data_IF_809485397355
#
_entry.id   IF_809485397355
#
_cell.length_a   1.000
_cell.length_b   1.000
_cell.length_c   1.000
_cell.angle_alpha   90.00
_cell.angle_beta   90.00
_cell.angle_gamma   90.00
#
_symmetry.space_group_name_H-M   'P 1'
#
loop_
_entity.id
_entity.type
_entity.pdbx_description
1 polymer ?
#
# COMPACT_ATOMS: atom_id res chain seq x y z
N UNK A 1 -18.72 -37.93 -88.00
CA UNK A 1 -17.38 -38.84 -87.28
C UNK A 1 -16.22 -38.32 -87.16
N UNK A 2 -15.98 -37.01 -87.22
CA UNK A 2 -14.87 -36.41 -86.81
C UNK A 2 -14.87 -35.78 -85.48
N UNK A 3 -16.21 -35.21 -85.13
CA UNK A 3 -16.39 -34.07 -84.17
C UNK A 3 -16.32 -34.88 -82.84
N UNK A 4 -16.44 -36.15 -82.80
CA UNK A 4 -16.41 -37.25 -81.76
C UNK A 4 -15.07 -37.65 -81.00
N UNK A 5 -14.16 -37.52 -81.89
CA UNK A 5 -13.11 -37.96 -81.63
C UNK A 5 -12.29 -36.76 -80.83
N UNK A 6 -12.32 -35.28 -81.42
CA UNK A 6 -11.79 -33.87 -80.77
C UNK A 6 -12.51 -33.35 -79.25
N UNK A 7 -13.71 -34.39 -79.44
CA UNK A 7 -14.34 -34.10 -78.12
C UNK A 7 -13.74 -34.94 -76.84
N UNK A 8 -13.29 -35.99 -77.21
CA UNK A 8 -12.47 -36.88 -76.36
C UNK A 8 -11.31 -36.44 -75.88
N UNK A 9 -9.87 -35.82 -76.92
CA UNK A 9 -9.21 -35.58 -76.83
C UNK A 9 -8.93 -34.17 -75.63
N UNK A 10 -10.07 -33.48 -76.27
CA UNK A 10 -10.47 -32.33 -75.36
C UNK A 10 -10.31 -32.65 -73.25
N UNK A 11 -11.55 -34.04 -73.51
CA UNK A 11 -11.68 -34.25 -72.00
C UNK A 11 -10.97 -34.66 -71.45
N UNK A 12 -9.73 -35.65 -72.09
CA UNK A 12 -8.78 -35.81 -72.11
C UNK A 12 -7.16 -34.91 -71.67
N UNK A 13 -7.15 -34.20 -72.10
CA UNK A 13 -6.40 -32.72 -71.73
C UNK A 13 -6.59 -32.16 -70.97
N UNK A 14 -8.13 -31.54 -70.81
CA UNK A 14 -8.72 -31.71 -69.25
C UNK A 14 -8.42 -31.88 -68.00
N UNK A 15 -8.49 -33.59 -67.89
CA UNK A 15 -8.46 -34.75 -67.33
C UNK A 15 -7.26 -34.30 -66.57
N UNK A 16 -6.26 -34.64 -67.59
CA UNK A 16 -4.75 -34.87 -67.12
C UNK A 16 -4.19 -33.23 -66.80
N UNK A 17 -4.97 -32.25 -67.41
CA UNK A 17 -4.73 -30.76 -66.31
C UNK A 17 -5.33 -30.90 -64.99
N UNK A 18 -6.21 -30.91 -65.02
CA UNK A 18 -7.04 -31.57 -63.71
C UNK A 18 -5.89 -32.50 -62.68
N UNK A 19 -5.53 -33.58 -62.78
CA UNK A 19 -4.79 -34.16 -62.30
C UNK A 19 -3.67 -33.66 -61.95
N UNK A 20 -2.87 -32.95 -63.01
CA UNK A 20 -1.65 -32.05 -62.87
C UNK A 20 -1.54 -30.85 -61.91
N UNK A 21 -2.46 -30.43 -61.44
CA UNK A 21 -3.55 -29.42 -60.87
C UNK A 21 -3.57 -29.93 -59.20
N UNK A 22 -4.12 -31.29 -59.13
CA UNK A 22 -4.21 -31.91 -58.37
C UNK A 22 -3.08 -32.19 -57.51
N UNK A 23 -1.87 -33.17 -57.94
CA UNK A 23 -0.57 -33.70 -58.03
C UNK A 23 -0.07 -32.24 -57.49
N UNK A 24 0.19 -31.21 -58.23
CA UNK A 24 0.53 -29.53 -57.61
C UNK A 24 0.05 -29.41 -56.48
N UNK A 25 -1.39 -29.16 -56.24
CA UNK A 25 -1.56 -29.35 -54.70
C UNK A 25 -1.35 -30.00 -53.86
N UNK A 26 -1.65 -31.21 -54.09
CA UNK A 26 -0.49 -32.33 -52.99
C UNK A 26 1.37 -32.03 -53.15
N UNK A 27 1.69 -31.36 -54.31
CA UNK A 27 3.08 -30.87 -53.92
C UNK A 27 3.57 -29.80 -53.44
N UNK A 28 2.41 -28.93 -53.26
CA UNK A 28 2.39 -27.62 -52.39
C UNK A 28 2.70 -27.88 -50.73
N UNK A 29 3.80 -29.06 -50.84
CA UNK A 29 4.54 -29.57 -49.33
C UNK A 29 4.45 -28.04 -48.99
N UNK A 30 4.23 -27.90 -47.77
CA UNK A 30 4.28 -27.02 -46.95
C UNK A 30 5.59 -27.44 -45.91
N UNK A 31 6.82 -27.03 -46.62
CA UNK A 31 7.79 -27.70 -46.43
C UNK A 31 7.92 -28.16 -44.83
N UNK A 32 8.44 -29.02 -44.39
CA UNK A 32 8.30 -29.80 -43.04
C UNK A 32 9.33 -28.70 -42.24
N UNK A 33 9.97 -27.77 -43.05
CA UNK A 33 10.41 -26.74 -42.26
C UNK A 33 9.88 -25.51 -42.01
N UNK A 34 8.94 -25.33 -42.68
CA UNK A 34 7.34 -24.28 -42.28
C UNK A 34 6.79 -24.67 -41.68
N UNK A 35 6.18 -25.98 -41.35
CA UNK A 35 5.48 -26.44 -40.59
C UNK A 35 5.93 -26.72 -38.97
N UNK A 36 7.54 -26.79 -39.15
CA UNK A 36 8.32 -27.01 -37.88
C UNK A 36 8.78 -25.80 -37.44
N UNK A 37 8.88 -24.73 -38.40
CA UNK A 37 8.99 -22.93 -37.75
C UNK A 37 7.42 -22.42 -37.23
N UNK A 38 6.54 -22.90 -37.61
CA UNK A 38 5.06 -22.46 -37.47
C UNK A 38 4.75 -23.17 -35.84
N UNK A 39 5.23 -24.45 -36.11
CA UNK A 39 4.90 -25.35 -34.23
C UNK A 39 5.55 -24.26 -32.96
N UNK A 40 6.75 -24.27 -33.89
CA UNK A 40 8.02 -24.03 -32.77
C UNK A 40 7.25 -21.92 -32.70
N UNK A 41 6.93 -21.45 -33.17
CA UNK A 41 6.07 -20.24 -33.02
C UNK A 41 5.02 -20.38 -32.01
N UNK A 42 4.10 -21.50 -32.36
CA UNK A 42 2.72 -21.54 -31.38
C UNK A 42 3.32 -22.27 -30.03
N UNK A 43 4.46 -22.65 -29.61
CA UNK A 43 4.86 -23.53 -28.29
C UNK A 43 5.70 -22.03 -28.33
N UNK A 44 5.53 -21.39 -28.11
CA UNK A 44 6.25 -19.72 -27.75
C UNK A 44 5.64 -18.78 -27.10
N UNK A 45 4.56 -19.11 -28.54
CA UNK A 45 3.10 -17.96 -28.11
C UNK A 45 2.64 -19.05 -26.66
N UNK A 46 2.42 -19.82 -26.23
CA UNK A 46 1.81 -20.96 -25.71
C UNK A 46 2.61 -20.51 -24.35
N UNK A 47 3.74 -20.61 -24.20
CA UNK A 47 4.46 -20.57 -22.92
C UNK A 47 4.83 -19.18 -22.63
N UNK A 48 4.69 -18.09 -23.83
CA UNK A 48 4.39 -16.32 -23.26
C UNK A 48 2.87 -16.22 -22.77
N UNK A 49 1.95 -16.71 -22.90
CA UNK A 49 0.93 -16.90 -22.32
C UNK A 49 0.29 -17.52 -20.88
N UNK A 50 1.10 -18.42 -21.01
CA UNK A 50 1.72 -19.13 -19.10
C UNK A 50 2.48 -18.20 -19.11
N UNK A 51 3.04 -17.79 -19.35
CA UNK A 51 4.48 -16.74 -18.18
C UNK A 51 3.48 -15.34 -17.93
N UNK A 52 2.72 -14.87 -19.08
CA UNK A 52 1.86 -13.52 -18.60
C UNK A 52 0.66 -14.08 -17.59
N UNK A 53 0.35 -15.19 -17.66
CA UNK A 53 -0.81 -15.45 -16.84
C UNK A 53 -0.44 -15.64 -15.30
N UNK A 54 0.56 -16.42 -15.38
CA UNK A 54 2.16 -16.86 -14.12
C UNK A 54 1.95 -15.59 -13.49
N UNK A 55 2.81 -14.17 -14.04
CA UNK A 55 3.35 -12.75 -13.91
C UNK A 55 2.57 -12.26 -13.46
N UNK A 56 1.00 -12.07 -14.21
CA UNK A 56 -0.73 -11.06 -13.57
C UNK A 56 -0.68 -11.50 -12.49
N UNK A 57 -0.68 -13.08 -11.89
CA UNK A 57 -1.12 -13.42 -10.26
C UNK A 57 -0.87 -12.77 -9.82
N UNK A 58 -1.51 -12.03 -8.80
CA UNK A 58 -1.13 -11.08 -7.54
C UNK A 58 -0.38 -12.15 -6.39
N UNK A 59 0.48 -11.54 -5.79
CA UNK A 59 1.18 -12.51 -4.56
C UNK A 59 0.07 -12.63 -3.31
N UNK A 60 -0.60 -10.90 -3.51
CA UNK A 60 -1.09 -11.15 -1.72
C UNK A 60 -2.77 -11.12 -2.72
N UNK A 61 -3.59 -11.63 -1.38
CA UNK A 61 -4.82 -11.81 -1.92
C UNK A 61 -5.56 -10.95 -0.82
N UNK A 62 -6.41 -10.26 -0.36
CA UNK A 62 -7.28 -9.75 0.74
C UNK A 62 -8.69 -10.23 0.50
N UNK A 63 -9.43 -10.92 1.08
CA UNK A 63 -10.75 -11.17 1.09
C UNK A 63 -11.41 -11.69 2.50
N UNK A 64 -12.85 -10.90 2.64
CA UNK A 64 -13.47 -11.23 3.68
C UNK A 64 -13.86 -12.64 4.13
N UNK A 65 -14.00 -12.83 5.52
CA UNK A 65 -14.44 -13.56 5.84
C UNK A 65 -16.25 -14.15 5.22
N UNK A 66 -16.05 -15.16 4.85
CA UNK A 66 -17.46 -15.55 3.92
C UNK A 66 -17.36 -15.59 2.28
N UNK A 67 -16.42 -14.69 2.06
CA UNK A 67 -16.31 -14.98 0.23
C UNK A 67 -15.76 -16.02 -0.30
N UNK A 68 -15.88 -16.28 -1.80
CA UNK A 68 -15.62 -17.10 -2.46
C UNK A 68 -13.99 -16.32 -3.11
N UNK A 69 -12.92 -17.27 -2.95
CA UNK A 69 -11.68 -17.40 -3.46
C UNK A 69 -12.13 -17.54 -4.74
N UNK A 70 -12.02 -16.61 -5.80
CA UNK A 70 -12.17 -16.93 -7.57
C UNK A 70 -10.91 -16.28 -7.83
N UNK A 71 -10.00 -17.47 -8.13
CA UNK A 71 -8.66 -17.06 -9.16
C UNK A 71 -8.46 -17.55 -10.49
N UNK A 72 -8.80 -16.19 -11.47
CA UNK A 72 -8.86 -17.11 -12.77
C UNK A 72 -7.55 -17.76 -12.95
N UNK A 73 -7.52 -19.48 -13.31
CA UNK A 73 -6.36 -19.65 -13.92
C UNK A 73 -6.84 -20.32 -15.03
N UNK A 74 -5.88 -20.34 -16.08
CA UNK A 74 -6.04 -20.93 -17.83
C UNK A 74 -5.56 -22.69 -17.53
N UNK A 75 -5.64 -23.48 -18.12
CA UNK A 75 -6.03 -25.25 -18.45
C UNK A 75 -3.91 -25.43 -17.73
N UNK A 76 -4.17 -26.08 -17.33
CA UNK A 76 -2.80 -26.94 -16.55
C UNK A 76 -2.48 -25.95 -15.20
N UNK A 77 -2.87 -24.86 -14.74
CA UNK A 77 -2.93 -24.03 -13.16
C UNK A 77 -3.82 -24.55 -12.49
N UNK A 78 -3.12 -25.14 -11.18
CA UNK A 78 -3.69 -26.17 -10.17
C UNK A 78 -3.10 -24.85 -9.06
N UNK A 79 -4.10 -24.94 -7.97
CA UNK A 79 -4.02 -23.99 -6.77
C UNK A 79 -3.60 -24.98 -5.74
N UNK A 80 -2.74 -25.03 -4.92
CA UNK A 80 -3.05 -26.08 -3.20
C UNK A 80 -2.65 -25.33 -1.95
N UNK A 81 -3.56 -25.93 -1.45
CA UNK A 81 -3.41 -25.27 0.14
C UNK A 81 -2.17 -26.14 0.65
N UNK A 82 -0.82 -25.03 1.64
CA UNK A 82 -0.39 -25.39 2.35
C UNK A 82 -1.23 -25.55 3.45
N UNK A 83 -1.05 -26.64 4.14
CA UNK A 83 -1.66 -27.15 6.13
C UNK A 83 -0.63 -27.00 6.39
N UNK A 84 -1.21 -26.25 7.95
CA UNK A 84 -0.56 -25.85 8.97
C UNK A 84 0.51 -27.19 9.52
N UNK A 85 0.53 -28.39 8.98
CA UNK A 85 1.08 -29.70 9.19
C UNK A 85 1.87 -30.19 8.59
N UNK A 86 2.28 -29.31 7.08
CA UNK A 86 2.96 -30.06 6.13
C UNK A 86 1.55 -30.86 5.00
N UNK A 87 0.72 -31.02 5.38
CA UNK A 87 -0.04 -31.86 4.32
C UNK A 87 -0.43 -31.22 3.32
N UNK A 88 -0.46 -31.45 1.70
CA UNK A 88 -1.13 -31.08 0.82
C UNK A 88 -2.62 -31.80 0.86
N UNK A 89 -3.18 -30.58 0.96
CA UNK A 89 -4.77 -30.43 0.72
C UNK A 89 -4.48 -30.70 -0.57
N UNK A 90 -5.40 -31.22 -1.48
CA UNK A 90 -5.61 -31.11 -2.89
C UNK A 90 -6.36 -30.02 -2.98
N UNK A 91 -5.98 -28.92 -3.41
CA UNK A 91 -7.17 -27.61 -3.43
C UNK A 91 -7.43 -27.80 -5.28
N UNK A 92 -7.75 -29.05 -5.50
CA UNK A 92 -8.85 -29.09 -7.25
C UNK A 92 -10.50 -28.97 -6.84
N UNK A 93 -10.13 -28.03 -7.71
CA UNK A 93 -11.90 -27.53 -8.13
C UNK A 93 -12.92 -27.23 -6.76
N UNK A 94 -12.06 -27.38 -5.86
CA UNK A 94 -13.20 -27.19 -4.68
C UNK A 94 -12.71 -25.81 -4.23
N UNK A 95 -11.49 -25.50 -4.17
CA UNK A 95 -11.34 -23.70 -3.58
C UNK A 95 -12.08 -22.63 -4.08
N UNK A 96 -11.94 -22.89 -5.20
CA UNK A 96 -13.11 -21.80 -6.19
C UNK A 96 -14.31 -22.00 -5.92
N UNK A 97 -15.24 -22.62 -5.12
CA UNK A 97 -16.41 -22.85 -5.06
C UNK A 97 -16.54 -22.82 -3.52
N UNK A 98 -15.62 -23.04 -2.83
CA UNK A 98 -16.14 -22.69 -1.34
C UNK A 98 -15.76 -21.88 -0.61
N UNK A 99 -16.72 -20.66 0.67
CA UNK A 99 -16.47 -19.92 1.57
C UNK A 99 -15.32 -19.86 2.17
N UNK A 100 -14.33 -19.31 2.21
CA UNK A 100 -13.07 -19.11 3.20
C UNK A 100 -13.95 -18.79 4.19
N UNK A 101 -13.94 -19.28 5.34
CA UNK A 101 -15.22 -19.07 7.06
C UNK A 101 -14.05 -18.75 7.93
N UNK A 102 -12.60 -18.83 7.82
CA UNK A 102 -11.23 -18.95 8.99
C UNK A 102 -10.74 -17.79 8.86
N UNK A 103 -10.77 -17.20 9.62
CA UNK A 103 -9.85 -15.61 9.27
C UNK A 103 -8.39 -16.06 9.51
N UNK A 104 -7.64 -15.39 9.38
CA UNK A 104 -5.78 -15.61 9.15
C UNK A 104 -5.58 -15.62 7.57
N UNK A 105 -4.18 -16.31 7.67
CA UNK A 105 -3.58 -16.31 6.47
C UNK A 105 -3.21 -17.75 5.92
N UNK A 106 -3.47 -18.00 4.73
CA UNK A 106 -4.09 -18.83 4.19
C UNK A 106 -2.62 -18.59 2.68
N UNK A 107 -1.64 -19.88 2.78
CA UNK A 107 -0.36 -19.57 1.41
C UNK A 107 -1.06 -20.93 0.60
N UNK A 108 -1.30 -20.25 -0.61
CA UNK A 108 -1.26 -21.18 -2.08
C UNK A 108 -0.79 -21.26 -3.05
N UNK A 109 -0.09 -22.73 -3.21
CA UNK A 109 0.97 -22.95 -4.24
C UNK A 109 0.35 -23.36 -5.05
N UNK A 110 1.06 -22.10 -6.63
CA UNK A 110 0.51 -22.36 -7.66
C UNK A 110 1.46 -23.23 -8.50
N UNK A 111 0.74 -24.30 -8.96
CA UNK A 111 1.41 -25.11 -9.90
C UNK A 111 1.00 -25.60 -11.09
N UNK A 112 1.93 -25.68 -11.55
CA UNK A 112 1.74 -25.96 -13.36
C UNK A 112 2.04 -27.34 -13.76
N UNK A 113 0.74 -28.25 -14.41
CA UNK A 113 0.22 -29.28 -14.69
C UNK A 113 0.54 -30.45 -13.30
N UNK A 114 0.36 -29.36 -12.66
CA UNK A 114 -0.08 -30.62 -11.23
C UNK A 114 1.31 -30.81 -10.38
N UNK A 115 2.79 -30.75 -10.71
CA UNK A 115 3.65 -30.80 -10.33
C UNK A 115 4.69 -29.82 -10.16
N UNK A 116 4.84 -28.87 -11.19
CA UNK A 116 5.93 -27.78 -10.90
C UNK A 116 5.25 -26.59 -10.52
N UNK A 117 6.14 -26.11 -9.35
CA UNK A 117 5.51 -25.03 -8.75
C UNK A 117 6.07 -24.23 -9.51
N UNK A 118 5.44 -22.71 -9.59
CA UNK A 118 5.87 -21.59 -10.05
C UNK A 118 5.59 -20.28 -9.72
N UNK A 119 4.92 -20.48 -8.45
CA UNK A 119 4.33 -19.18 -7.37
C UNK A 119 3.63 -19.34 -5.94
N UNK A 120 3.84 -18.89 -5.12
CA UNK A 120 3.06 -18.74 -4.31
C UNK A 120 1.98 -17.26 -4.29
N UNK A 121 0.82 -17.89 -3.58
CA UNK A 121 -0.07 -16.55 -3.00
C UNK A 121 -0.79 -16.72 -1.99
N UNK A 122 -0.02 -15.65 -1.18
CA UNK A 122 -0.82 -15.43 0.26
C UNK A 122 -2.22 -15.03 0.25
N UNK A 123 -3.07 -15.17 0.66
CA UNK A 123 -4.58 -15.39 1.08
C UNK A 123 -4.87 -14.55 2.38
N UNK A 124 -4.78 -13.50 2.33
CA UNK A 124 -5.76 -12.56 3.82
C UNK A 124 -6.68 -12.24 4.19
N UNK A 125 -7.36 -13.55 4.79
CA UNK A 125 -8.45 -13.74 5.58
C UNK A 125 -8.90 -12.49 6.52
N UNK A 126 -9.60 -11.45 6.45
CA UNK A 126 -9.73 -10.93 7.40
C UNK A 126 -11.08 -10.87 7.57
N UNK A 127 -11.82 -10.63 8.91
CA UNK A 127 -13.31 -10.44 9.50
C UNK A 127 -13.81 -9.68 8.96
N UNK A 128 -15.27 -9.81 8.75
CA UNK A 128 -16.49 -8.85 8.58
C UNK A 128 -16.40 -8.02 9.61
N UNK A 129 -16.39 -6.57 9.36
CA UNK A 129 -15.85 -5.79 10.45
C UNK A 129 -17.34 -4.23 10.19
N UNK A 130 -17.72 -4.13 11.68
CA UNK A 130 -18.66 -2.55 11.15
C UNK A 130 -17.67 -1.66 11.61
N UNK A 131 -17.39 -0.34 11.47
CA UNK A 131 -16.87 0.70 11.31
C UNK A 131 -17.48 1.97 12.15
N UNK A 132 -16.99 3.13 13.03
CA UNK A 132 -17.73 4.14 12.39
C UNK A 132 -16.81 5.15 11.84
N UNK A 133 -17.03 5.53 10.47
CA UNK A 133 -16.71 6.67 9.49
C UNK A 133 -16.24 7.86 10.14
N UNK A 134 -15.31 8.76 10.46
CA UNK A 134 -15.17 9.92 11.51
C UNK A 134 -14.94 10.89 10.35
N UNK A 135 -14.28 10.96 9.89
CA UNK A 135 -13.40 12.18 8.72
C UNK A 135 -13.38 13.57 9.43
N UNK A 136 -12.81 13.30 10.70
CA UNK A 136 -12.39 14.64 11.30
C UNK A 136 -10.85 15.22 11.23
N UNK A 137 -10.58 15.99 11.14
CA UNK A 137 -9.17 17.05 11.30
C UNK A 137 -8.59 16.44 12.17
N UNK A 138 -7.72 15.75 12.75
CA UNK A 138 -6.86 15.57 14.03
C UNK A 138 -5.37 15.07 13.70
N UNK A 139 -4.92 16.06 15.01
CA UNK A 139 -3.11 16.02 14.98
C UNK A 139 -2.49 14.70 14.99
N UNK A 140 -1.75 14.75 14.90
CA UNK A 140 -0.85 13.61 15.20
C UNK A 140 0.48 13.73 15.35
N UNK A 141 1.52 13.33 16.55
CA UNK A 141 2.56 13.00 17.46
C UNK A 141 3.26 11.78 17.35
N UNK A 142 4.19 11.85 16.59
CA UNK A 142 4.87 10.53 16.23
C UNK A 142 6.05 10.74 17.00
N UNK A 143 7.10 9.67 17.64
CA UNK A 143 8.22 9.73 18.47
C UNK A 143 8.85 8.22 17.56
N UNK A 144 10.02 8.66 17.25
CA UNK A 144 10.89 7.76 16.70
C UNK A 144 11.25 6.80 17.53
N UNK A 145 11.73 5.62 17.30
CA UNK A 145 12.41 4.22 17.55
C UNK A 145 13.62 4.81 17.66
N UNK A 146 14.22 4.89 18.55
CA UNK A 146 15.86 5.71 18.61
C UNK A 146 15.94 7.35 17.69
N UNK A 147 16.74 7.85 17.52
CA UNK A 147 17.20 9.09 16.69
C UNK A 147 17.18 9.26 15.16
N UNK A 148 16.13 9.52 14.47
CA UNK A 148 16.88 9.64 12.55
C UNK A 148 17.84 10.30 12.77
N UNK A 149 18.66 9.67 11.62
CA UNK A 149 19.67 10.66 11.06
C UNK A 149 19.06 11.33 9.94
N UNK A 150 18.70 12.54 9.40
CA UNK A 150 18.25 13.53 8.18
C UNK A 150 19.31 14.16 7.55
N UNK A 151 20.71 14.03 7.83
CA UNK A 151 21.43 14.96 7.18
C UNK A 151 22.82 14.98 8.03
N UNK A 152 24.38 14.99 7.34
CA UNK A 152 25.37 15.57 7.82
C UNK A 152 25.93 16.60 7.64
N UNK A 153 26.53 17.16 8.60
CA UNK A 153 27.68 18.22 8.33
C UNK A 153 28.68 18.46 8.90
N UNK A 154 29.87 18.87 8.19
CA UNK A 154 31.32 19.17 8.62
C UNK A 154 31.30 20.37 9.60
N UNK A 155 32.27 20.17 10.68
CA UNK A 155 32.20 20.92 11.90
C UNK A 155 33.64 21.58 11.96
N UNK A 156 33.99 22.57 11.77
CA UNK A 156 35.29 23.28 11.96
C UNK A 156 36.15 22.62 11.01
N UNK A 157 35.19 21.96 9.80
CA UNK A 157 36.56 21.82 8.57
C UNK A 157 36.54 19.66 9.16
N UNK A 158 36.15 19.61 10.05
CA UNK A 158 36.58 18.13 10.58
C UNK A 158 34.84 17.14 9.99
N UNK A 159 34.61 15.86 9.52
CA UNK A 159 33.77 14.82 9.45
C UNK A 159 33.70 13.97 10.11
N UNK A 160 33.56 14.21 11.63
CA UNK A 160 33.77 12.98 12.51
C UNK A 160 32.80 11.57 11.60
N UNK A 161 31.91 12.09 10.98
CA UNK A 161 30.59 10.84 10.21
C UNK A 161 31.52 10.11 8.59
N UNK A 162 32.70 10.62 8.78
CA UNK A 162 33.12 10.16 7.19
C UNK A 162 33.45 8.54 7.08
N UNK A 163 33.82 8.06 8.08
CA UNK A 163 34.27 6.15 8.39
C UNK A 163 33.01 5.50 8.94
N UNK A 164 32.30 6.50 9.48
CA UNK A 164 31.17 6.01 10.62
C UNK A 164 30.22 4.25 9.72
N UNK A 165 30.08 4.41 8.27
CA UNK A 165 28.92 3.67 7.76
C UNK A 165 27.70 4.06 8.20
N UNK A 166 27.31 5.43 8.50
CA UNK A 166 26.01 5.87 8.88
C UNK A 166 25.36 6.34 7.69
N UNK A 167 24.27 6.73 7.32
CA UNK A 167 23.76 7.40 6.57
C UNK A 167 22.50 7.69 6.61
N UNK A 168 21.92 8.74 5.39
CA UNK A 168 20.44 9.64 5.93
C UNK A 168 19.52 8.38 6.03
N UNK A 169 18.86 8.08 7.15
CA UNK A 169 17.49 7.53 7.45
C UNK A 169 18.04 6.28 8.29
N UNK A 170 18.98 6.31 8.70
CA UNK A 170 19.47 5.08 9.80
C UNK A 170 19.22 6.09 11.00
N UNK A 171 19.29 4.98 12.09
CA UNK A 171 18.82 5.06 13.57
C UNK A 171 18.97 5.41 14.99
N UNK A 172 19.89 6.45 15.14
CA UNK A 172 21.09 5.80 16.14
C UNK A 172 19.70 5.49 17.82
N UNK A 173 20.44 3.71 17.88
CA UNK A 173 19.63 3.63 19.43
C UNK A 173 19.98 3.78 20.73
N UNK A 174 21.63 3.69 20.63
CA UNK A 174 22.77 3.63 21.49
C UNK A 174 23.82 4.06 21.60
N UNK A 175 24.57 4.92 22.14
CA UNK A 175 25.55 5.42 22.44
C UNK A 175 26.44 4.81 23.81
N UNK A 176 27.47 4.32 23.95
CA UNK A 176 27.97 3.89 25.31
C UNK A 176 27.32 3.17 26.17
N UNK A 177 27.13 2.01 25.83
CA UNK A 177 25.77 0.73 26.26
C UNK A 177 24.71 2.01 26.68
N UNK A 178 24.29 3.33 26.36
CA UNK A 178 23.08 4.19 27.07
C UNK A 178 22.27 4.50 25.77
N UNK A 179 21.03 3.75 26.08
CA UNK A 179 19.97 3.67 25.62
C UNK A 179 19.63 5.35 24.86
N UNK A 180 19.67 5.30 23.58
CA UNK A 180 18.75 6.81 23.10
C UNK A 180 17.99 6.61 22.70
N UNK A 181 16.96 7.98 23.04
CA UNK A 181 15.55 7.75 22.22
C UNK A 181 14.85 8.99 21.93
N UNK A 182 15.46 10.24 22.30
CA UNK A 182 15.09 11.61 21.64
C UNK A 182 16.87 12.08 21.60
N UNK A 183 16.44 13.36 21.24
CA UNK A 183 17.63 13.83 20.34
C UNK A 183 18.56 14.35 21.91
N UNK A 184 17.36 14.79 22.98
CA UNK A 184 17.76 15.59 23.89
C UNK A 184 19.31 14.18 24.86
N UNK A 185 18.87 13.25 25.15
CA UNK A 185 19.89 12.14 25.06
C UNK A 185 20.71 11.76 24.60
N UNK A 186 20.83 12.36 23.07
CA UNK A 186 21.84 12.27 22.15
C UNK A 186 23.30 13.27 22.34
N UNK A 187 22.26 14.35 22.33
CA UNK A 187 23.57 15.49 22.73
C UNK A 187 23.92 15.60 24.13
N UNK A 188 23.37 15.08 25.11
CA UNK A 188 23.79 14.77 26.26
C UNK A 188 24.95 13.80 26.63
N UNK A 189 24.64 13.16 26.07
CA UNK A 189 25.72 11.93 26.07
C UNK A 189 26.57 12.04 25.27
N UNK A 190 26.81 12.87 23.81
CA UNK A 190 27.75 13.45 23.02
C UNK A 190 28.64 14.01 24.14
N UNK A 191 27.99 15.14 24.68
CA UNK A 191 28.77 15.88 25.33
C UNK A 191 29.53 15.58 26.69
N UNK A 192 29.07 14.67 27.36
CA UNK A 192 29.73 13.71 28.51
C UNK A 192 30.62 13.12 27.94
N UNK A 193 30.94 12.48 26.72
CA UNK A 193 31.95 11.99 26.65
C UNK A 193 33.56 12.96 26.17
N UNK A 194 33.37 14.09 27.08
CA UNK A 194 34.26 15.18 26.91
C UNK A 194 35.46 15.07 25.66
N UNK A 195 34.68 14.50 24.58
CA UNK A 195 35.97 14.33 23.18
C UNK A 195 36.78 13.08 23.21
N UNK A 196 36.11 12.17 23.77
CA UNK A 196 36.80 10.89 23.75
C UNK A 196 35.89 9.89 22.87
N UNK A 197 36.30 9.20 21.83
CA UNK A 197 35.43 8.40 20.75
C UNK A 197 34.17 7.58 22.11
N UNK A 198 33.21 7.75 20.71
CA UNK A 198 31.86 7.24 21.51
C UNK A 198 31.57 6.04 20.28
N UNK A 199 30.91 4.58 21.15
CA UNK A 199 30.38 3.59 20.36
C UNK A 199 29.01 3.76 20.25
N UNK A 200 28.60 4.26 19.22
CA UNK A 200 27.11 4.36 18.40
C UNK A 200 26.76 3.22 17.88
N UNK A 201 25.33 2.41 18.41
CA UNK A 201 24.55 1.45 17.41
C UNK A 201 23.68 2.13 17.21
N UNK A 202 23.35 1.70 15.99
CA UNK A 202 22.15 2.67 14.62
C UNK A 202 21.06 1.19 14.40
N UNK A 203 20.45 1.26 13.86
CA UNK A 203 19.32 0.44 13.22
C UNK A 203 20.06 0.93 11.15
N UNK A 204 20.63 0.35 10.67
CA UNK A 204 20.06 1.08 8.49
C UNK A 204 19.03 0.88 8.36
N UNK A 205 18.60 1.26 7.31
CA UNK A 205 17.10 1.13 6.24
C UNK A 205 17.10 -0.10 6.32
N UNK A 206 17.63 -1.08 5.92
CA UNK A 206 17.76 -2.75 5.74
C UNK A 206 17.23 -3.41 7.32
N UNK A 207 16.65 -2.66 8.32
CA UNK A 207 16.63 -3.25 9.88
C UNK A 207 17.98 -3.72 10.52
N UNK A 208 19.04 -3.64 9.64
CA UNK A 208 20.38 -4.61 10.32
C UNK A 208 20.86 -3.35 11.72
N UNK A 209 21.23 -4.18 12.53
CA UNK A 209 21.95 -3.91 13.62
C UNK A 209 23.10 -3.60 13.70
N UNK A 210 23.72 -1.83 13.56
CA UNK A 210 25.69 -2.08 13.51
C UNK A 210 26.16 -1.22 14.23
N UNK A 211 27.56 -1.30 15.18
CA UNK A 211 27.83 -0.34 15.68
C UNK A 211 29.13 0.30 14.66
N UNK A 212 30.10 1.16 15.59
CA UNK A 212 30.04 2.23 14.62
C UNK A 212 31.42 3.40 15.62
N UNK A 213 32.43 4.00 15.91
CA UNK A 213 32.96 4.71 16.62
C UNK A 213 32.94 6.05 15.82
N UNK A 214 32.71 7.10 16.80
CA UNK A 214 32.87 8.17 16.21
C UNK A 214 33.55 9.05 17.30
N UNK A 215 34.67 10.13 16.77
CA UNK A 215 35.55 11.42 18.07
C UNK A 215 34.83 12.02 17.71
N UNK A 216 34.41 12.74 18.53
CA UNK A 216 33.30 14.13 18.67
C UNK A 216 34.37 15.46 18.76
N UNK A 217 33.76 16.37 17.71
CA UNK A 217 34.70 17.65 17.67
C UNK A 217 34.03 18.58 18.57
N UNK A 218 34.48 19.60 19.88
CA UNK A 218 34.84 20.48 19.92
C UNK A 218 34.32 21.71 19.41
N UNK A 219 33.26 22.39 20.00
CA UNK A 219 32.46 23.63 19.21
C UNK A 219 32.08 24.46 20.47
N UNK A 220 32.81 25.31 20.61
CA UNK A 220 32.62 26.22 21.68
C UNK A 220 32.91 25.83 23.07
N UNK A 221 31.74 25.17 23.92
CA UNK A 221 31.63 25.10 25.24
C UNK A 221 31.37 22.81 25.10
N UNK A 222 30.54 23.33 23.94
CA UNK A 222 30.21 21.68 23.31
C UNK A 222 31.15 20.89 22.86
N UNK A 223 30.43 18.98 22.21
CA UNK A 223 31.19 17.90 21.63
C UNK A 223 29.90 18.16 20.50
N UNK A 224 30.46 17.72 19.19
CA UNK A 224 29.39 17.54 18.24
C UNK A 224 29.77 16.32 17.32
N UNK A 225 29.26 15.16 16.60
CA UNK A 225 29.26 14.38 16.01
C UNK A 225 28.81 14.65 14.63
N UNK A 226 28.26 15.87 14.14
CA UNK A 226 27.87 16.29 12.48
C UNK A 226 27.03 15.72 11.96
N UNK A 227 26.36 15.20 12.80
CA UNK A 227 24.72 14.31 12.10
C UNK A 227 23.68 15.68 12.43
N UNK A 228 22.74 15.64 11.53
CA UNK A 228 21.53 16.27 11.85
C UNK A 228 20.47 15.22 12.50
N UNK A 229 19.67 15.32 12.98
CA UNK A 229 19.04 14.56 13.55
C UNK A 229 17.67 14.68 14.14
N UNK A 230 16.43 14.06 13.74
CA UNK A 230 15.25 13.94 14.52
C UNK A 230 14.75 12.55 15.47
N UNK A 231 13.86 12.84 16.17
CA UNK A 231 13.19 11.99 17.26
C UNK A 231 11.61 12.45 17.53
N UNK A 232 10.95 13.49 16.72
CA UNK A 232 9.87 13.18 16.00
C UNK A 232 9.23 14.06 15.28
N UNK A 233 7.87 13.43 14.33
CA UNK A 233 7.21 14.80 13.51
C UNK A 233 5.99 14.39 13.88
N UNK A 234 4.92 15.59 13.74
CA UNK A 234 3.65 15.92 13.98
C UNK A 234 2.83 16.87 12.56
N UNK A 235 2.18 16.50 12.51
CA UNK A 235 1.12 16.57 11.37
C UNK A 235 -0.37 16.91 11.80
N UNK A 236 -1.06 17.91 10.50
CA UNK A 236 -2.54 17.86 10.63
C UNK A 236 -3.00 16.29 9.76
N UNK A 237 -3.82 15.70 9.60
CA UNK A 237 -4.72 14.78 8.59
C UNK A 237 -5.91 14.41 9.35
N UNK A 238 -7.06 13.46 8.65
CA UNK A 238 -7.96 13.23 9.28
C UNK A 238 -8.13 11.36 9.52
N UNK A 239 -8.86 11.23 10.71
CA UNK A 239 -8.95 10.61 11.17
C UNK A 239 -10.49 9.71 10.55
N UNK A 240 -10.01 8.56 9.49
CA UNK A 240 -10.77 7.57 8.41
C UNK A 240 -11.94 7.03 9.55
N UNK A 241 -11.48 6.28 10.31
CA UNK A 241 -12.27 5.15 10.87
C UNK A 241 -12.17 4.50 12.40
N UNK A 242 -13.26 4.12 13.45
CA UNK A 242 -12.65 3.14 14.35
C UNK A 242 -13.69 2.14 14.52
N UNK A 243 -13.17 1.41 15.18
CA UNK A 243 -14.07 -0.30 15.04
C UNK A 243 -14.36 0.37 16.51
N UNK A 244 -16.16 0.07 16.95
CA UNK A 244 -16.38 0.27 18.12
C UNK A 244 -16.23 -0.60 19.31
N UNK A 245 -15.91 -2.11 18.42
CA UNK A 245 -16.25 -2.84 19.31
C UNK A 245 -14.37 -2.97 20.51
N UNK A 246 -13.55 -2.58 19.77
CA UNK A 246 -12.06 -2.42 20.76
C UNK A 246 -11.45 -1.42 19.99
N UNK A 247 -12.09 -0.21 19.55
CA UNK A 247 -11.54 1.18 19.58
C UNK A 247 -10.58 1.47 18.61
N UNK A 248 -10.20 0.16 18.11
CA UNK A 248 -8.86 0.33 17.19
C UNK A 248 -9.26 1.61 16.12
N UNK A 249 -7.98 2.58 15.40
CA UNK A 249 -8.94 3.34 14.81
C UNK A 249 -7.52 3.25 13.33
N UNK A 250 -8.14 3.78 12.37
CA UNK A 250 -6.68 4.16 11.53
C UNK A 250 -7.01 5.72 10.89
N UNK A 251 -6.11 6.54 10.62
CA UNK A 251 -6.02 7.59 10.22
C UNK A 251 -5.12 7.75 8.78
N UNK A 252 -5.37 8.64 8.03
CA UNK A 252 -4.39 8.89 6.63
C UNK A 252 -4.83 8.41 5.36
N UNK A 253 -4.82 6.92 5.36
CA UNK A 253 -4.78 6.02 4.43
C UNK A 253 -3.06 5.64 3.70
N UNK A 254 -2.08 6.44 4.03
CA UNK A 254 -0.73 6.60 3.91
C UNK A 254 0.30 6.40 5.08
N UNK A 255 1.14 6.35 4.77
CA UNK A 255 2.03 6.61 6.15
C UNK A 255 2.88 7.49 6.09
N UNK A 256 2.99 8.14 6.92
CA UNK A 256 3.91 9.63 7.75
C UNK A 256 5.46 9.32 7.18
N UNK A 257 6.00 10.11 6.32
CA UNK A 257 7.72 9.81 6.02
C UNK A 257 8.19 11.02 6.37
N UNK A 258 9.25 11.14 7.11
CA UNK A 258 10.42 12.10 7.26
C UNK A 258 10.55 13.02 5.68
N UNK A 259 10.29 14.37 6.21
CA UNK A 259 10.30 14.96 4.72
C UNK A 259 11.93 15.90 4.20
N UNK A 260 12.86 15.37 4.79
CA UNK A 260 14.42 15.04 4.17
C UNK A 260 14.44 14.14 3.60
N UNK A 261 14.11 12.93 4.16
CA UNK A 261 14.90 11.47 3.53
C UNK A 261 14.10 10.88 2.76
N UNK A 262 12.33 11.48 2.91
CA UNK A 262 11.17 11.10 2.50
C UNK A 262 11.12 9.14 2.64
N UNK A 263 11.54 8.99 3.41
CA UNK A 263 11.41 7.23 4.41
C UNK A 263 10.20 7.26 5.12
N UNK A 264 9.60 6.53 5.23
CA UNK A 264 8.71 5.88 6.17
C UNK A 264 9.18 6.16 7.54
N UNK A 265 8.79 6.76 8.44
CA UNK A 265 8.97 7.18 9.77
C UNK A 265 8.84 5.80 10.60
N UNK A 266 9.64 5.03 11.11
CA UNK A 266 9.57 3.80 12.41
C UNK A 266 9.35 4.57 13.40
N UNK A 267 8.39 4.79 14.18
CA UNK A 267 8.04 5.07 15.70
C UNK A 267 7.89 3.94 16.40
N UNK A 268 8.57 4.30 18.01
CA UNK A 268 8.25 3.49 19.21
C UNK A 268 6.66 3.95 19.80
N UNK A 269 6.33 5.38 19.54
CA UNK A 269 4.66 5.61 20.03
C UNK A 269 4.70 6.70 19.45
N UNK A 270 3.00 7.12 19.44
CA UNK A 270 2.69 8.52 19.23
C UNK A 270 1.27 8.77 19.69
N UNK A 271 0.75 10.03 19.60
CA UNK A 271 -0.65 10.37 20.17
C UNK A 271 -1.49 11.17 18.83
N UNK A 272 -2.77 10.51 18.64
CA UNK A 272 -3.68 11.24 17.97
C UNK A 272 -4.10 12.68 19.45
N UNK A 273 -4.47 13.32 18.31
CA UNK A 273 -4.58 14.74 19.68
C UNK A 273 -5.90 15.78 18.52
N UNK A 274 -6.66 16.65 19.42
CA UNK A 274 -7.26 17.78 18.83
C UNK A 274 -6.64 18.28 18.14
N UNK A 275 -7.16 18.51 16.14
CA UNK A 275 -7.15 19.86 15.50
C UNK A 275 -7.91 20.94 15.58
N UNK A 276 -7.38 22.07 15.39
CA UNK A 276 -8.17 23.42 14.95
C UNK A 276 -8.06 23.68 13.79
N UNK A 277 -8.66 23.85 13.00
CA UNK A 277 -8.82 24.18 11.15
C UNK A 277 -9.00 26.16 11.56
N UNK A 278 -7.59 26.05 11.30
CA UNK A 278 -7.33 27.83 11.29
C UNK A 278 -7.86 28.71 9.52
N UNK A 279 -7.59 27.67 8.73
CA UNK A 279 -8.22 28.29 7.20
C UNK A 279 -7.40 27.14 6.25
N UNK A 280 -8.34 27.07 4.96
CA UNK A 280 -8.21 26.59 3.78
C UNK A 280 -7.15 27.40 2.95
N UNK A 281 -5.93 26.81 2.14
CA UNK A 281 -5.42 27.29 1.36
C UNK A 281 -5.86 26.63 0.04
N UNK A 282 -6.40 27.25 -0.56
CA UNK A 282 -7.29 26.53 -2.17
C UNK A 282 -6.12 25.45 -2.89
N UNK A 283 -5.97 24.30 -3.26
CA UNK A 283 -5.46 23.82 -4.50
C UNK A 283 -5.66 24.28 -5.68
N UNK A 284 -4.33 24.60 -6.63
CA UNK A 284 -4.23 25.07 -7.39
C UNK A 284 -3.67 24.00 -8.56
N UNK A 285 -3.83 24.09 -9.89
CA UNK A 285 -3.08 22.83 -10.66
C UNK A 285 -1.13 23.46 -10.24
N UNK A 286 -1.02 22.18 -10.19
CA UNK A 286 0.62 22.45 -9.71
C UNK A 286 1.05 22.91 -8.70
N UNK A 287 -0.22 22.93 -7.60
CA UNK A 287 -0.01 24.08 -6.49
C UNK A 287 -0.99 23.21 -5.51
N UNK A 288 -0.51 22.15 -4.66
CA UNK A 288 -1.50 21.43 -3.69
C UNK A 288 -1.71 22.67 -2.82
N UNK A 289 -3.23 22.32 -2.19
CA UNK A 289 -3.84 23.25 -1.36
C UNK A 289 -3.73 22.09 -0.09
N UNK A 290 -4.02 22.96 1.12
CA UNK A 290 -3.74 22.65 2.07
C UNK A 290 -4.75 23.37 3.91
N UNK A 291 -5.07 22.25 4.41
CA UNK A 291 -5.90 22.70 5.54
C UNK A 291 -4.93 23.37 6.58
N UNK A 292 -4.41 24.18 6.60
CA UNK A 292 -4.24 24.93 7.89
C UNK A 292 -4.96 24.46 9.37
N UNK A 293 -4.05 24.41 10.33
CA UNK A 293 -4.64 23.61 11.37
C UNK A 293 -3.10 23.91 12.68
N UNK A 294 -3.65 24.27 13.94
CA UNK A 294 -3.09 24.19 15.37
C UNK A 294 -3.57 22.54 15.90
N UNK A 295 -2.55 22.02 16.49
CA UNK A 295 -2.49 20.94 17.46
C UNK A 295 -2.54 21.14 18.46
N UNK A 296 -4.06 20.49 19.14
CA UNK A 296 -3.99 21.08 20.46
C UNK A 296 -3.74 19.96 21.64
N UNK A 297 -2.74 20.86 22.48
CA UNK A 297 -1.94 19.52 23.42
C UNK A 297 -2.61 18.96 24.47
N UNK A 298 -3.80 20.07 24.58
CA UNK A 298 -4.39 19.63 25.94
C UNK A 298 -5.59 18.57 25.75
N UNK A 299 -5.77 18.18 24.55
CA UNK A 299 -7.02 16.95 24.35
C UNK A 299 -6.49 15.44 24.12
N UNK A 300 -5.90 14.73 24.07
CA UNK A 300 -5.30 13.67 23.43
C UNK A 300 -6.51 12.66 23.34
N UNK A 301 -7.10 12.39 22.50
CA UNK A 301 -7.66 11.33 21.35
C UNK A 301 -7.84 10.00 21.91
N UNK A 302 -6.30 9.76 21.19
CA UNK A 302 -5.88 8.39 21.42
C UNK A 302 -4.25 8.42 21.23
N UNK A 303 -4.03 6.84 21.53
CA UNK A 303 -2.57 6.32 20.98
C UNK A 303 -2.51 5.77 19.84
N UNK A 304 -1.73 6.39 19.40
CA UNK A 304 -0.78 5.30 18.01
C UNK A 304 0.39 4.70 18.39
N UNK A 305 0.35 3.61 17.54
CA UNK A 305 1.33 1.93 17.75
C UNK A 305 1.93 1.72 16.46
N UNK A 306 1.49 2.23 15.42
CA UNK A 306 1.96 1.86 14.37
C UNK A 306 1.95 2.93 12.92
N UNK A 307 3.30 2.89 12.11
CA UNK A 307 2.66 3.61 11.06
C UNK A 307 3.01 3.25 9.77
N UNK A 308 2.60 2.49 8.82
CA UNK A 308 2.16 1.76 7.87
C UNK A 308 2.79 2.99 6.01
N UNK A 309 2.96 2.12 5.47
CA UNK A 309 2.48 2.81 3.84
C UNK A 309 1.37 2.55 3.77
N UNK A 310 0.30 2.37 4.56
CA UNK A 310 -1.65 2.18 4.48
C UNK A 310 -1.97 3.55 5.12
N UNK A 311 -1.65 3.86 6.28
CA UNK A 311 -1.99 4.85 7.19
C UNK A 311 -1.24 5.13 8.63
N UNK A 312 -1.85 4.98 9.75
CA UNK A 312 -1.26 5.69 10.94
C UNK A 312 -2.14 4.44 11.82
N UNK A 313 -2.12 3.91 12.44
CA UNK A 313 -2.85 2.86 13.57
C UNK A 313 -2.80 3.11 14.67
N UNK A 314 -4.25 2.94 15.71
CA UNK A 314 -3.79 3.41 17.04
C UNK A 314 -5.11 3.59 17.61
N UNK A 315 -5.16 3.19 18.64
CA UNK A 315 -6.65 3.05 19.60
C UNK A 315 -7.46 4.47 20.33
N UNK A 316 -8.37 4.59 20.00
CA UNK A 316 -8.86 5.77 20.66
C UNK A 316 -9.26 5.63 22.07
N UNK A 317 -9.13 6.82 22.96
CA UNK A 317 -8.91 6.92 24.61
C UNK A 317 -10.34 7.64 24.98
N UNK A 318 -11.04 8.38 23.97
CA UNK A 318 -11.40 10.13 23.95
C UNK A 318 -12.74 10.11 23.04
N UNK A 319 -13.14 8.85 22.74
CA UNK A 319 -14.35 9.23 21.46
C UNK A 319 -15.27 10.29 21.81
N UNK A 320 -15.72 10.75 22.55
CA UNK A 320 -16.42 11.85 23.22
C UNK A 320 -16.22 12.94 22.35
N UNK A 321 -14.78 13.24 21.95
CA UNK A 321 -14.53 14.36 20.94
C UNK A 321 -14.57 14.81 19.51
N UNK A 322 -15.11 13.09 19.17
CA UNK A 322 -15.07 13.15 17.87
C UNK A 322 -16.36 13.39 17.57
N UNK A 323 -17.58 13.49 18.30
CA UNK A 323 -18.55 13.93 18.31
C UNK A 323 -19.56 12.60 17.01
N UNK A 324 -19.20 12.02 16.81
CA UNK A 324 -19.76 10.59 16.26
C UNK A 324 -20.72 9.56 17.30
N UNK A 325 -21.82 8.99 16.62
CA UNK A 325 -22.48 7.89 17.05
C UNK A 325 -21.90 6.78 16.67
N UNK A 326 -22.14 5.96 17.60
CA UNK A 326 -21.68 4.45 17.45
C UNK A 326 -22.59 3.43 16.27
N UNK A 327 -24.03 3.95 16.50
CA UNK A 327 -24.75 4.13 15.68
C UNK A 327 -24.97 4.13 14.24
N UNK A 328 -23.53 5.10 14.04
CA UNK A 328 -23.60 5.56 12.61
C UNK A 328 -22.36 4.46 11.89
N UNK A 329 -22.11 2.91 12.88
CA UNK A 329 -21.05 1.81 12.59
C UNK A 329 -21.97 1.37 11.24
N UNK A 330 -21.06 1.70 9.63
CA UNK A 330 -21.13 0.93 8.76
C UNK A 330 -20.56 -0.57 8.54
N UNK A 331 -20.54 -1.55 7.60
CA UNK A 331 -20.53 -2.41 7.11
C UNK A 331 -18.58 -2.04 6.24
N UNK A 332 -18.15 -2.71 6.30
CA UNK A 332 -16.65 -2.31 5.31
C UNK A 332 -16.95 -3.63 3.87
N UNK A 333 -16.98 -2.89 2.86
CA UNK A 333 -17.31 -3.13 1.77
C UNK A 333 -16.14 -4.30 0.77
N UNK A 334 -16.58 -5.47 0.84
CA UNK A 334 -15.58 -6.03 -0.55
C UNK A 334 -15.36 -5.48 -1.68
N UNK A 335 -14.07 -5.77 -2.23
CA UNK A 335 -14.27 -4.83 -3.38
C UNK A 335 -14.54 -5.59 -4.28
N UNK A 336 -15.19 -6.95 -4.49
CA UNK A 336 -16.42 -6.96 -5.70
C UNK A 336 -17.56 -6.13 -5.80
N UNK A 337 -17.97 -5.37 -3.79
CA UNK A 337 -19.38 -4.69 -4.02
C UNK A 337 -18.63 -3.27 -4.60
N UNK A 338 -17.46 -2.30 -4.51
CA UNK A 338 -16.99 -1.60 -5.14
C UNK A 338 -17.42 -1.35 -6.71
N UNK A 339 -17.75 -0.06 -7.04
CA UNK A 339 -18.19 0.14 -8.25
C UNK A 339 -17.97 1.28 -8.46
N UNK A 340 -17.73 1.93 -10.06
CA UNK A 340 -17.09 3.13 -10.69
C UNK A 340 -18.62 3.88 -10.73
N UNK A 341 -18.69 4.91 -10.74
CA UNK A 341 -19.53 5.98 -10.27
C UNK A 341 -19.23 6.85 -9.15
N UNK A 342 -20.69 7.12 -8.55
CA UNK A 342 -20.95 7.73 -7.30
C UNK A 342 -20.51 7.38 -6.07
N UNK A 343 -19.82 8.74 -5.35
CA UNK A 343 -19.52 7.94 -4.02
C UNK A 343 -19.29 9.02 -3.06
N UNK A 344 -19.14 9.03 -2.13
CA UNK A 344 -19.32 10.09 -1.04
C UNK A 344 -18.12 10.16 0.01
N UNK A 345 -17.28 11.12 -0.06
CA UNK A 345 -16.51 11.60 1.18
C UNK A 345 -16.90 12.29 2.30
N UNK A 346 -16.55 11.89 3.36
CA UNK A 346 -16.72 12.36 4.59
C UNK A 346 -15.51 12.96 5.27
N UNK A 347 -15.51 14.57 5.34
CA UNK A 347 -14.95 15.11 6.00
C UNK A 347 -14.85 16.32 6.99
N UNK A 348 -14.41 16.82 7.45
CA UNK A 348 -14.46 18.40 8.47
C UNK A 348 -13.11 19.62 7.88
N UNK A 349 -14.05 20.47 7.11
CA UNK A 349 -13.53 21.43 6.55
C UNK A 349 -13.64 22.94 7.59
N UNK A 350 -14.57 22.77 8.60
CA UNK A 350 -14.62 23.66 8.92
C UNK A 350 -15.16 22.58 10.68
N UNK A 351 -14.32 23.77 11.82
CA UNK A 351 -14.27 22.99 13.19
C UNK A 351 -15.88 22.57 13.60
N UNK A 352 -15.93 21.40 14.27
CA UNK A 352 -17.17 20.73 14.36
C UNK A 352 -18.42 20.77 13.12
N UNK A 353 -17.58 20.94 12.09
CA UNK A 353 -18.62 20.45 11.38
C UNK A 353 -18.34 19.60 10.03
N UNK A 354 -18.82 18.18 10.31
CA UNK A 354 -18.42 17.78 9.37
C UNK A 354 -19.57 17.03 8.04
N UNK A 355 -19.30 17.06 6.90
CA UNK A 355 -20.02 17.45 5.44
C UNK A 355 -19.76 15.89 4.87
N UNK A 356 -20.69 15.58 4.16
CA UNK A 356 -20.59 14.81 3.29
C UNK A 356 -20.33 15.12 1.72
N UNK A 357 -19.79 15.18 0.82
CA UNK A 357 -19.41 15.51 -0.56
C UNK A 357 -19.63 14.38 -1.54
N UNK A 358 -19.98 14.64 -2.54
CA UNK A 358 -20.19 14.36 -3.47
C UNK A 358 -18.64 14.05 -4.39
N UNK A 359 -18.41 12.32 -4.85
CA UNK A 359 -17.21 11.77 -5.69
C UNK A 359 -17.50 10.92 -6.76
N UNK A 360 -17.24 10.92 -7.75
CA UNK A 360 -16.92 9.60 -8.55
C UNK A 360 -15.54 9.27 -8.70
N UNK A 361 -16.08 7.84 -8.39
CA UNK A 361 -14.82 6.87 -8.65
C UNK A 361 -14.59 6.50 -9.96
N UNK A 362 -12.96 7.34 -10.66
CA UNK A 362 -13.39 6.83 -12.22
C UNK A 362 -12.96 5.45 -12.47
N UNK A 363 -11.94 5.07 -11.58
CA UNK A 363 -11.57 3.75 -12.02
C UNK A 363 -10.62 3.16 -10.22
N UNK A 364 -10.86 1.83 -10.68
CA UNK A 364 -10.73 0.84 -9.45
C UNK A 364 -9.57 -0.27 -9.83
N UNK A 365 -8.44 0.04 -9.39
CA UNK A 365 -7.30 -1.00 -9.31
C UNK A 365 -7.20 -2.42 -8.97
N UNK A 366 -7.99 -3.17 -9.06
CA UNK A 366 -8.98 -4.29 -7.96
C UNK A 366 -7.48 -5.41 -7.35
N UNK A 367 -6.23 -5.63 -7.82
CA UNK A 367 -5.74 -6.39 -8.00
C UNK A 367 -3.99 -5.69 -7.27
N UNK A 368 -3.96 -4.04 -7.07
CA UNK A 368 -2.99 -3.73 -6.36
C UNK A 368 -3.32 -3.80 -4.77
N UNK A 369 -2.21 -4.46 -4.40
CA UNK A 369 -2.34 -4.67 -2.94
C UNK A 369 -0.95 -4.06 -2.62
N UNK A 370 0.13 -3.56 -3.23
CA UNK A 370 1.05 -2.94 -2.89
C UNK A 370 1.54 -1.74 -2.64
N UNK A 371 0.75 -0.88 -2.96
CA UNK A 371 0.57 0.78 -2.56
C UNK A 371 -1.18 1.11 -2.28
N UNK A 372 -0.56 2.49 -1.72
CA UNK A 372 -2.08 3.06 -1.34
C UNK A 372 -2.86 3.76 -2.55
N UNK A 373 -2.90 3.57 -3.70
CA UNK A 373 -3.67 3.45 -4.68
C UNK A 373 -4.52 2.59 -5.73
N UNK A 374 -5.45 2.46 -5.29
CA UNK A 374 -6.70 1.04 -5.04
C UNK A 374 -7.12 1.88 -6.09
N UNK A 375 -7.76 2.94 -5.95
CA UNK A 375 -8.63 4.06 -6.68
C UNK A 375 -8.27 5.21 -7.37
N UNK A 376 -8.83 5.81 -8.10
CA UNK A 376 -9.23 6.77 -8.95
C UNK A 376 -10.56 7.39 -8.88
N UNK A 377 -10.28 8.78 -8.42
CA UNK A 377 -11.53 9.34 -7.34
C UNK A 377 -11.58 10.92 -8.35
N UNK A 378 -12.73 11.44 -8.45
CA UNK A 378 -12.82 12.78 -8.93
C UNK A 378 -13.63 13.50 -8.00
N UNK A 379 -13.51 15.09 -7.56
CA UNK A 379 -14.65 15.42 -6.89
C UNK A 379 -15.54 15.92 -7.72
N UNK A 380 -16.66 15.83 -7.34
CA UNK A 380 -17.79 16.10 -8.31
C UNK A 380 -18.20 17.57 -7.67
N UNK A 381 -18.61 17.48 -6.42
CA UNK A 381 -19.23 18.18 -5.07
C UNK A 381 -18.54 19.77 -5.49
N UNK A 382 -19.49 20.87 -6.39
CA UNK A 382 -19.71 22.14 -6.21
C UNK A 382 -18.72 23.08 -5.28
N UNK A 383 -19.29 22.92 -4.26
CA UNK A 383 -19.27 23.12 -2.45
C UNK A 383 -17.78 22.87 -2.41
N UNK A 384 -17.39 21.35 -2.50
CA UNK A 384 -16.05 21.33 -1.97
C UNK A 384 -14.91 22.01 -2.85
N UNK A 385 -15.40 22.24 -3.99
CA UNK A 385 -14.40 22.54 -4.87
C UNK A 385 -14.39 24.39 -4.74
N UNK A 386 -15.08 24.89 -4.66
CA UNK A 386 -15.40 26.26 -4.52
C UNK A 386 -14.39 26.55 -3.11
N UNK A 387 -14.99 25.57 -2.30
CA UNK A 387 -13.72 25.95 -0.46
C UNK A 387 -12.57 26.04 -0.78
N UNK A 388 -12.17 24.34 -1.51
CA UNK A 388 -11.25 23.86 -1.61
C UNK A 388 -9.68 23.62 -2.80
N UNK A 389 -10.86 24.17 -3.57
CA UNK A 389 -10.20 23.64 -5.34
C UNK A 389 -10.35 22.16 -5.68
N UNK A 390 -10.37 20.91 -5.17
CA UNK A 390 -10.09 19.77 -4.82
C UNK A 390 -10.33 19.31 -3.62
N UNK A 391 -9.42 18.02 -3.53
CA UNK A 391 -8.47 17.26 -3.06
C UNK A 391 -7.44 18.35 -2.42
N UNK A 392 -6.75 18.58 -1.17
CA UNK A 392 -6.19 18.95 -0.28
C UNK A 392 -5.24 18.44 0.41
N UNK A 393 -4.13 18.91 1.16
CA UNK A 393 -3.02 18.20 2.45
C UNK A 393 -4.18 18.43 3.55
N UNK A 394 -4.15 17.11 4.25
CA UNK A 394 -5.06 17.13 5.33
C UNK A 394 -6.61 16.67 5.09
N UNK A 395 -6.84 16.45 4.26
CA UNK A 395 -8.04 15.20 3.52
C UNK A 395 -7.64 13.94 3.60
N UNK A 396 -6.27 13.90 3.41
CA UNK A 396 -6.11 12.23 3.75
C UNK A 396 -6.25 11.89 4.83
N UNK A 397 -7.00 10.73 4.30
CA UNK A 397 -7.99 9.62 5.69
C UNK A 397 -9.29 10.01 5.20
N UNK A 398 -10.01 11.01 4.42
CA UNK A 398 -11.23 11.24 4.68
C UNK A 398 -11.97 9.62 4.00
N UNK A 399 -13.21 9.23 4.97
CA UNK A 399 -13.20 7.89 4.46
C UNK A 399 -14.52 8.25 3.29
N UNK A 400 -14.28 7.00 2.39
CA UNK A 400 -15.06 6.96 1.57
C UNK A 400 -15.95 6.23 1.49
N UNK A 401 -17.23 6.55 1.40
CA UNK A 401 -19.21 5.65 1.56
C UNK A 401 -19.25 5.75 -0.09
N UNK A 402 -19.56 4.11 -0.41
CA UNK A 402 -20.48 3.97 -1.51
C UNK A 402 -21.77 3.12 -0.61
N UNK A 403 -23.26 3.27 -1.14
CA UNK A 403 -24.37 2.43 -0.79
C UNK A 403 -24.31 1.99 0.51
N UNK A 404 -23.61 2.94 1.42
CA UNK A 404 -23.61 2.72 2.52
C UNK A 404 -22.90 2.00 3.89
N UNK A 405 -21.96 1.72 2.74
CA UNK A 405 -20.90 1.05 2.88
C UNK A 405 -19.48 2.18 2.80
N UNK A 406 -18.85 1.58 3.78
CA UNK A 406 -17.20 2.19 3.67
C UNK A 406 -16.68 1.29 3.13
N UNK A 407 -15.62 2.27 1.89
CA UNK A 407 -15.29 1.54 0.89
C UNK A 407 -13.53 1.55 0.53
N UNK A 408 -13.02 2.88 1.64
CA UNK A 408 -12.06 3.43 1.55
C UNK A 408 -11.97 4.38 2.30
N UNK A 409 -10.56 4.93 1.76
CA UNK A 409 -9.71 6.26 2.20
C UNK A 409 -9.26 7.21 1.26
N UNK A 410 -9.39 8.05 1.33
CA UNK A 410 -9.01 9.14 0.02
C UNK A 410 -7.05 8.89 0.99
N UNK A 411 -5.72 9.25 -0.09
CA UNK A 411 -4.78 9.05 0.39
C UNK A 411 -3.81 10.52 -0.59
N UNK A 412 -3.94 10.58 -1.62
CA UNK A 412 -2.99 11.11 -2.49
C UNK A 412 -4.09 11.83 -3.81
N UNK A 413 -3.75 13.77 -3.49
CA UNK A 413 -3.74 14.43 -4.80
C UNK A 413 -3.19 14.58 -6.18
N UNK A 414 -4.11 14.41 -7.13
CA UNK A 414 -2.74 14.83 -8.40
C UNK A 414 -2.71 16.20 -8.45
N UNK A 415 -1.50 16.49 -8.29
CA UNK A 415 -0.51 17.55 -8.43
C UNK A 415 -1.10 18.82 -9.49
N UNK A 416 -1.41 17.67 -10.72
CA UNK A 416 -1.72 18.26 -12.01
C UNK A 416 -3.39 18.59 -12.35
N UNK A 417 -3.81 18.04 -11.78
CA UNK A 417 -5.50 18.08 -11.42
C UNK A 417 -6.15 17.63 -9.84
N UNK A 418 -5.90 19.10 -9.21
CA UNK A 418 -6.34 18.81 -7.87
C UNK A 418 -7.87 18.34 -7.59
N UNK A 419 -8.95 18.23 -8.38
CA UNK A 419 -10.26 17.61 -8.34
C UNK A 419 -10.32 15.95 -8.59
N UNK A 420 -8.97 15.50 -8.94
CA UNK A 420 -8.80 13.98 -8.69
C UNK A 420 -7.43 13.53 -7.95
N UNK A 421 -7.82 12.49 -7.46
CA UNK A 421 -6.89 11.94 -6.90
C UNK A 421 -6.94 10.08 -6.58
N UNK A 422 -6.06 9.89 -5.37
CA UNK A 422 -5.97 8.33 -5.37
C UNK A 422 -6.79 7.97 -3.72
N UNK A 423 -7.20 6.59 -3.86
CA UNK A 423 -7.52 6.33 -2.60
C UNK A 423 -7.19 4.61 -2.49
N UNK A 424 -7.29 4.51 -1.07
CA UNK A 424 -7.03 2.53 -0.51
C UNK A 424 -8.02 1.92 -0.36
N UNK A 425 -8.19 1.13 -0.65
CA UNK A 425 -9.20 -0.04 -0.47
C UNK A 425 -9.45 -0.04 1.48
N UNK A 426 -10.79 -0.11 1.65
CA UNK A 426 -11.38 -0.26 2.81
C UNK A 426 -10.89 -1.65 3.69
N UNK A 427 -10.46 -2.76 3.19
CA UNK A 427 -10.16 -4.14 3.27
C UNK A 427 -8.33 -4.01 3.65
N UNK A 428 -7.86 -3.12 2.85
CA UNK A 428 -6.75 -2.85 3.72
C UNK A 428 -6.29 -2.48 5.03
N UNK A 429 -7.18 -1.54 4.79
CA UNK A 429 -6.88 -0.65 6.47
C UNK A 429 -7.47 -1.78 7.48
N UNK A 430 -8.54 -2.40 6.99
CA UNK A 430 -9.12 -3.88 8.22
C UNK A 430 -7.95 -4.62 8.42
N UNK A 431 -7.15 -5.05 7.04
CA UNK A 431 -6.02 -6.08 7.39
C UNK A 431 -4.84 -5.12 8.13
N UNK A 432 -4.29 -4.07 7.51
CA UNK A 432 -3.12 -3.82 8.39
C UNK A 432 -3.88 -3.26 9.79
N UNK A 433 -5.08 -2.94 10.20
CA UNK A 433 -5.43 -3.04 11.62
C UNK A 433 -5.24 -4.29 12.29
N UNK A 434 -6.21 -5.08 12.05
CA UNK A 434 -5.75 -6.68 12.19
C UNK A 434 -4.48 -7.44 12.70
N UNK A 435 -3.70 -6.74 11.73
CA UNK A 435 -2.16 -7.20 11.86
C UNK A 435 -1.75 -6.88 12.67
N UNK A 436 -1.70 -5.96 13.15
CA UNK A 436 -0.80 -5.12 14.36
C UNK A 436 -1.07 -5.84 15.28
N UNK A 437 0.34 -6.40 15.88
CA UNK A 437 0.62 -6.96 17.48
C UNK A 437 0.42 -5.89 18.33
N UNK A 438 -0.69 -5.66 19.06
CA UNK A 438 -1.29 -4.84 19.89
C UNK A 438 -0.64 -5.40 21.51
N UNK A 439 -0.43 -6.00 21.93
CA UNK A 439 0.25 -6.93 22.76
C UNK A 439 1.81 -6.27 23.01
N UNK A 440 2.77 -6.33 22.05
CA UNK A 440 3.82 -5.66 22.15
C UNK A 440 4.24 -4.50 22.17
N UNK A 441 3.15 -3.65 21.13
CA UNK A 441 3.10 -2.00 21.51
C UNK A 441 2.84 -1.73 23.07
N UNK A 442 1.78 -2.32 23.63
CA UNK A 442 1.51 -1.97 24.57
C UNK A 442 2.45 -1.65 26.06
N UNK A 443 3.86 -3.25 25.70
CA UNK A 443 4.50 -3.76 26.85
C UNK A 443 5.68 -2.57 26.75
N UNK A 444 5.96 -2.18 25.13
CA UNK A 444 6.87 -1.32 25.41
C UNK A 444 6.69 0.20 25.69
N UNK A 445 4.99 0.62 26.05
CA UNK A 445 4.80 1.82 26.47
C UNK A 445 4.44 2.03 28.27
N UNK A 446 5.00 1.04 28.59
CA UNK A 446 5.02 1.05 30.21
C UNK A 446 6.66 0.82 30.75
#
# INVERSE_FOLDING_TARGET
MMTFFHFKDNLKENYNKLEENVENFKQNKISKKIILKLSIVIVLLIIFIYVCNISFMPESIIMMQGETLNINTILGINLEQQGSNGEILEASSSINKNKVNEVGKLDLKVNLFGSLQVKDVSVNVIPKVKVVPVGKAIGMKLYTDGVLVVGMSEIEGKKPYENSGIEEGDRIIEIDDSKISNTDELINTVNNCGGQPVNITYVSEDEEVLTTSMTPVKTGEDYKIGLWVRDAAAGVGTLTFYNPENNKCVALGHGITDIDTSKLINIASGELVSANILSIEKGEKGKPGEIKGTIENSYTIGKVYKNTAFGVYGTLENKQILNVSENDAVEVASREEIKTGKAEILCELENGKKQKYEIEIERIFINNNSDNKSMLIKITDTELIEKTGGIIQGMSGAPILQNGKLIGAVTHVLVNDPTEGYAVFGDILVEQMSSVDWVKSIANSS
#
